data_IF_530305362559
#
_entry.id   IF_530305362559
#
_cell.length_a   1.000
_cell.length_b   1.000
_cell.length_c   1.000
_cell.angle_alpha   90.00
_cell.angle_beta   90.00
_cell.angle_gamma   90.00
#
_symmetry.space_group_name_H-M   'P 1'
#
loop_
_entity.id
_entity.type
_entity.pdbx_description
1 polymer ?
#
# COMPACT_ATOMS: atom_id res chain seq x y z
N UNK A 1 -13.42 0.10 -5.68
CA UNK A 1 -12.51 0.15 -6.54
C UNK A 1 -12.65 -1.65 -7.20
N UNK A 2 -12.21 -1.52 -8.38
CA UNK A 2 -12.06 -3.20 -9.12
C UNK A 2 -10.54 -3.34 -8.46
N UNK A 3 -9.66 -2.57 -8.45
CA UNK A 3 -8.61 -2.81 -8.11
C UNK A 3 -8.63 -3.60 -6.50
N UNK A 4 -8.76 -2.68 -5.65
CA UNK A 4 -9.09 -3.08 -4.08
C UNK A 4 -9.85 -3.70 -3.96
N UNK A 5 -11.34 -4.12 -4.49
CA UNK A 5 -11.97 -4.71 -4.26
C UNK A 5 -11.41 -6.52 -4.69
N UNK A 6 -10.97 -6.55 -5.64
CA UNK A 6 -10.07 -7.78 -6.38
C UNK A 6 -9.21 -8.32 -5.52
N UNK A 7 -7.98 -7.46 -4.69
CA UNK A 7 -7.42 -7.68 -3.84
C UNK A 7 -7.87 -8.11 -2.52
N UNK A 8 -8.81 -7.72 -1.94
CA UNK A 8 -10.00 -7.86 -0.95
C UNK A 8 -10.73 -9.34 -0.55
N UNK A 9 -11.76 -9.08 -2.02
CA UNK A 9 -12.31 -10.43 -2.21
C UNK A 9 -11.20 -11.98 -2.47
N UNK A 10 -9.73 -11.33 -2.98
CA UNK A 10 -9.32 -12.60 -3.24
C UNK A 10 -8.57 -13.03 -1.94
N UNK A 11 -8.24 -12.63 -0.99
CA UNK A 11 -7.95 -12.22 0.53
C UNK A 11 -9.69 -13.17 1.19
N UNK A 12 -10.44 -12.81 0.81
CA UNK A 12 -11.22 -13.77 1.38
C UNK A 12 -11.85 -14.84 0.61
N UNK A 13 -11.85 -14.97 -0.71
CA UNK A 13 -11.77 -16.43 -1.03
C UNK A 13 -10.21 -17.21 -0.63
N UNK A 14 -9.12 -16.97 -0.28
CA UNK A 14 -8.28 -17.69 0.19
C UNK A 14 -8.32 -18.25 1.24
N UNK A 15 -9.13 -17.51 2.53
CA UNK A 15 -8.94 -17.39 4.15
C UNK A 15 -10.61 -18.42 3.83
N UNK A 16 -11.26 -18.41 2.83
CA UNK A 16 -12.42 -19.66 2.53
C UNK A 16 -11.62 -21.20 2.00
N UNK A 17 -10.47 -21.05 1.75
CA UNK A 17 -9.83 -22.16 1.25
C UNK A 17 -10.12 -22.82 0.08
N UNK A 18 -9.79 -21.76 -1.18
CA UNK A 18 -9.84 -21.27 -2.46
C UNK A 18 -8.46 -21.24 -2.42
N UNK A 19 -7.47 -21.87 -3.57
CA UNK A 19 -6.37 -21.48 -4.20
C UNK A 19 -6.17 -21.63 -5.45
N UNK A 20 -4.76 -21.16 -5.75
CA UNK A 20 -4.38 -21.18 -7.13
C UNK A 20 -4.83 -21.58 -7.91
N UNK A 21 -5.33 -23.33 -7.49
CA UNK A 21 -5.85 -24.07 -8.41
C UNK A 21 -7.33 -23.83 -8.77
N UNK A 22 -7.82 -22.81 -8.40
CA UNK A 22 -8.92 -22.02 -8.30
C UNK A 22 -9.56 -21.38 -9.19
N UNK A 23 -10.70 -20.98 -10.36
CA UNK A 23 -10.57 -20.37 -11.46
C UNK A 23 -11.06 -18.83 -10.72
N UNK A 24 -11.19 -18.54 -9.86
CA UNK A 24 -11.68 -17.24 -9.41
C UNK A 24 -10.19 -16.74 -9.32
N UNK A 25 -9.45 -17.39 -8.00
CA UNK A 25 -8.45 -16.63 -7.89
C UNK A 25 -6.71 -16.57 -9.00
N UNK A 26 -6.78 -17.59 -10.13
CA UNK A 26 -6.46 -17.63 -11.35
C UNK A 26 -6.39 -16.16 -11.79
N UNK A 27 -7.71 -16.21 -12.32
CA UNK A 27 -8.26 -14.62 -12.90
C UNK A 27 -8.12 -13.51 -12.29
N UNK A 28 -8.31 -13.53 -10.93
CA UNK A 28 -8.16 -12.52 -9.83
C UNK A 28 -6.31 -11.93 -10.42
N UNK A 29 -5.81 -12.96 -9.70
CA UNK A 29 -3.94 -12.89 -9.89
C UNK A 29 -3.57 -12.47 -11.22
N UNK A 30 -3.67 -13.00 -12.51
CA UNK A 30 -3.96 -12.69 -13.71
C UNK A 30 -4.13 -11.30 -13.96
N UNK A 31 -5.46 -10.82 -13.99
CA UNK A 31 -6.27 -9.42 -13.85
C UNK A 31 -5.18 -8.46 -13.15
N UNK A 32 -4.86 -8.45 -12.03
CA UNK A 32 -4.27 -7.40 -10.99
C UNK A 32 -2.50 -7.57 -11.77
N UNK A 33 -1.86 -8.97 -11.98
CA UNK A 33 0.00 -8.60 -12.99
C UNK A 33 -0.53 -7.59 -13.63
N UNK A 34 -1.84 -7.53 -14.84
CA UNK A 34 -2.01 -6.65 -15.84
C UNK A 34 -1.95 -4.97 -15.33
N UNK A 35 -2.75 -5.21 -14.48
CA UNK A 35 -2.92 -4.11 -14.11
C UNK A 35 -1.35 -2.61 -12.86
N UNK A 36 -0.40 -3.69 -12.44
CA UNK A 36 1.20 -3.45 -11.99
C UNK A 36 1.33 -2.07 -12.97
N UNK A 37 1.33 -1.04 -12.52
CA UNK A 37 1.81 -0.22 -13.29
C UNK A 37 3.60 -0.14 -12.69
N UNK A 38 4.36 -0.48 -13.76
CA UNK A 38 6.02 -0.67 -13.86
C UNK A 38 6.49 0.69 -14.82
N UNK A 39 6.09 1.50 -15.21
CA UNK A 39 6.91 2.15 -16.52
C UNK A 39 5.85 3.98 -15.91
N UNK A 40 5.19 4.27 -15.87
CA UNK A 40 4.47 5.12 -15.34
C UNK A 40 4.91 6.14 -14.29
N UNK A 41 5.61 7.34 -13.97
CA UNK A 41 6.30 8.41 -12.95
C UNK A 41 4.59 9.13 -12.55
N UNK A 42 4.23 9.39 -11.43
CA UNK A 42 3.24 10.38 -11.41
C UNK A 42 4.00 11.19 -10.29
N UNK A 43 3.12 12.22 -9.53
CA UNK A 43 3.47 13.03 -8.67
C UNK A 43 4.45 12.81 -7.56
N UNK A 44 3.73 11.36 -7.07
CA UNK A 44 4.96 10.59 -5.93
C UNK A 44 6.04 10.70 -5.96
N UNK A 45 6.92 10.53 -7.32
CA UNK A 45 7.97 10.87 -7.70
C UNK A 45 9.41 12.47 -6.83
N UNK A 46 7.94 13.24 -6.72
CA UNK A 46 8.58 14.42 -6.68
C UNK A 46 9.68 14.15 -5.00
N UNK A 47 9.22 13.94 -4.23
CA UNK A 47 10.44 13.23 -2.93
C UNK A 47 10.78 11.93 -3.34
N UNK A 48 10.69 11.39 -4.56
CA UNK A 48 11.79 9.89 -4.87
C UNK A 48 12.23 9.63 -5.80
N UNK A 49 12.59 11.04 -6.28
CA UNK A 49 13.04 11.03 -7.74
C UNK A 49 13.85 9.79 -7.88
N UNK A 50 14.42 9.21 -7.23
CA UNK A 50 15.40 7.66 -7.92
C UNK A 50 14.48 6.78 -7.75
N UNK A 51 13.58 5.95 -7.43
CA UNK A 51 11.73 5.44 -7.13
C UNK A 51 11.43 4.72 -8.37
N UNK A 52 11.71 3.75 -8.59
CA UNK A 52 11.01 2.94 -9.83
C UNK A 52 9.51 2.57 -9.12
N UNK A 53 8.46 2.83 -10.30
CA UNK A 53 7.26 2.32 -9.97
C UNK A 53 6.83 0.87 -9.92
N UNK A 54 5.63 0.36 -9.30
CA UNK A 54 5.80 -0.53 -8.97
C UNK A 54 4.33 -1.35 -8.15
N UNK A 55 3.12 -0.07 -7.91
CA UNK A 55 2.38 0.06 -7.25
C UNK A 55 1.18 -0.30 -8.49
N UNK A 56 -0.39 -0.24 -7.60
CA UNK A 56 -1.20 -0.61 -8.22
C UNK A 56 -2.03 1.00 -8.08
N UNK A 57 -3.02 1.19 -9.08
CA UNK A 57 -3.65 2.45 -8.24
C UNK A 57 -5.14 1.59 -8.19
N UNK A 58 -5.55 3.26 -6.48
CA UNK A 58 -7.17 2.55 -6.32
C UNK A 58 -7.88 3.17 -7.78
N UNK A 59 -7.74 4.07 -8.33
CA UNK A 59 -8.58 4.74 -9.36
C UNK A 59 -8.57 3.69 -10.46
N UNK A 60 -9.23 2.70 -11.53
CA UNK A 60 -9.47 2.00 -12.33
C UNK A 60 -8.88 2.94 -13.56
N UNK A 61 -7.48 2.70 -13.96
CA UNK A 61 -6.77 3.20 -15.12
C UNK A 61 -6.79 4.56 -15.06
N UNK A 62 -6.06 4.75 -13.36
CA UNK A 62 -5.35 6.10 -13.30
C UNK A 62 -3.48 5.88 -12.87
N UNK A 63 -2.87 5.33 -13.45
CA UNK A 63 -2.06 5.31 -13.38
C UNK A 63 -0.44 6.01 -13.15
N UNK A 64 -1.02 7.02 -13.15
CA UNK A 64 -0.60 8.16 -12.22
C UNK A 64 -0.14 8.61 -10.89
N UNK A 65 -1.64 8.04 -10.37
CA UNK A 65 -1.65 7.61 -9.13
C UNK A 65 -1.57 6.37 -8.35
N UNK A 66 -0.54 5.50 -8.25
CA UNK A 66 -0.11 4.29 -7.39
C UNK A 66 -0.87 4.70 -6.19
N UNK A 67 -1.65 3.62 -5.67
CA UNK A 67 -2.14 3.87 -4.07
C UNK A 67 -1.45 2.68 -3.07
N UNK A 68 -0.81 3.25 -2.08
CA UNK A 68 0.27 2.44 -1.08
C UNK A 68 -0.72 1.43 -0.49
N UNK A 69 -1.94 2.02 0.17
CA UNK A 69 -2.57 0.79 0.33
C UNK A 69 -3.33 -0.32 -0.19
N UNK A 70 -3.73 0.01 -1.79
CA UNK A 70 -4.05 -0.81 -2.54
C UNK A 70 -3.00 -1.79 -2.86
N UNK A 71 -1.81 -1.53 -3.02
CA UNK A 71 0.04 -2.26 -3.26
C UNK A 71 -0.94 -3.19 -2.10
N UNK A 72 -0.18 -2.57 -0.76
CA UNK A 72 0.15 -3.33 -0.30
C UNK A 72 -0.78 -4.55 0.32
N UNK A 73 -2.66 -4.25 -0.23
CA UNK A 73 -3.45 -5.46 0.26
C UNK A 73 -3.22 -6.41 -1.24
N UNK A 74 -3.11 -6.04 -2.24
CA UNK A 74 -2.58 -6.94 -3.57
C UNK A 74 -1.34 -7.75 -3.41
N UNK A 75 -0.49 -7.53 -2.65
CA UNK A 75 0.58 -8.02 -2.65
C UNK A 75 0.15 -9.30 -1.78
N UNK A 76 -0.01 -8.86 -0.48
CA UNK A 76 -0.58 -10.07 0.77
C UNK A 76 -1.36 -10.52 -0.34
N UNK A 77 -2.19 -10.46 -1.18
CA UNK A 77 -3.25 -11.77 -1.78
C UNK A 77 -2.15 -12.46 -2.52
N UNK A 78 -1.57 -11.59 -3.85
CA UNK A 78 -0.46 -12.42 -4.90
C UNK A 78 -0.06 -13.28 -3.62
N UNK A 79 0.70 -12.76 -3.15
CA UNK A 79 2.16 -13.81 -2.08
C UNK A 79 1.20 -15.07 -1.48
N UNK A 80 0.38 -15.02 -1.10
CA UNK A 80 -0.43 -16.16 -0.49
C UNK A 80 -1.25 -16.84 -1.41
N UNK A 81 -1.78 -16.08 -2.66
CA UNK A 81 -2.50 -17.46 -3.53
C UNK A 81 -1.03 -18.37 -4.33
N UNK A 82 0.66 -18.03 -3.62
CA UNK A 82 1.08 -19.03 -4.11
C UNK A 82 1.60 -18.29 -6.21
N UNK A 83 1.30 -17.31 -6.07
CA UNK A 83 1.99 -16.02 -7.34
C UNK A 83 3.37 -16.17 -7.52
N UNK A 84 3.25 -17.07 -9.30
CA UNK A 84 5.03 -17.84 -9.37
C UNK A 84 5.92 -16.13 -9.59
N UNK A 85 5.37 -15.28 -10.08
CA UNK A 85 6.23 -14.11 -10.41
C UNK A 85 7.07 -13.41 -9.60
N UNK A 86 7.77 -13.77 -8.69
CA UNK A 86 8.18 -13.20 -7.59
C UNK A 86 8.82 -12.02 -7.24
N UNK A 87 9.41 -11.80 -8.88
CA UNK A 87 10.02 -10.52 -9.20
C UNK A 87 9.43 -9.04 -9.06
N UNK A 88 7.84 -9.12 -9.53
CA UNK A 88 6.72 -8.59 -9.69
C UNK A 88 6.76 -7.75 -8.00
N UNK A 89 6.39 -8.98 -6.89
CA UNK A 89 6.25 -8.80 -5.40
C UNK A 89 7.17 -7.92 -5.27
N UNK A 90 8.60 -8.19 -5.63
CA UNK A 90 10.03 -7.72 -5.29
C UNK A 90 9.70 -6.38 -5.86
N UNK A 91 9.61 -6.04 -6.79
CA UNK A 91 9.13 -4.96 -6.82
C UNK A 91 8.27 -3.99 -6.33
N UNK A 92 7.29 -4.45 -6.23
CA UNK A 92 6.18 -3.13 -5.66
C UNK A 92 6.46 -3.43 -4.45
N UNK A 93 7.28 -4.28 -3.33
CA UNK A 93 7.83 -3.99 -1.93
C UNK A 93 9.17 -3.08 -1.95
N UNK A 94 9.82 -3.17 -3.14
CA UNK A 94 10.63 -1.59 -3.31
C UNK A 94 9.87 -0.71 -3.55
N UNK A 95 8.77 -0.65 -4.20
CA UNK A 95 8.20 0.89 -4.14
C UNK A 95 7.16 0.85 -3.04
N UNK A 96 6.60 0.23 -2.17
CA UNK A 96 6.34 0.41 -1.22
C UNK A 96 7.47 0.72 -0.02
N UNK A 97 8.63 0.61 -0.16
CA UNK A 97 9.94 0.28 1.37
C UNK A 97 10.16 1.86 0.69
N UNK A 98 10.24 2.41 -0.46
CA UNK A 98 10.44 3.45 -1.40
C UNK A 98 9.61 4.89 -0.40
N UNK A 99 8.40 4.10 -0.57
CA UNK A 99 7.19 5.75 0.24
C UNK A 99 7.29 5.95 1.70
N UNK A 100 7.78 5.14 2.48
CA UNK A 100 8.24 4.76 3.98
C UNK A 100 8.93 6.33 3.94
N UNK A 101 7.95 7.45 5.13
CA UNK A 101 8.32 9.16 5.34
C UNK A 101 9.15 8.66 6.45
N UNK A 102 9.52 9.75 6.59
CA UNK A 102 10.58 10.10 7.86
C UNK A 102 10.52 9.63 9.23
N UNK A 103 8.95 9.79 9.33
CA UNK A 103 8.47 9.60 10.69
C UNK A 103 8.21 8.09 10.94
N UNK A 104 8.65 7.26 10.05
CA UNK A 104 8.40 5.57 9.83
C UNK A 104 6.96 4.94 9.53
N UNK A 105 6.05 6.04 9.10
CA UNK A 105 4.69 5.30 8.64
C UNK A 105 4.86 5.56 7.01
N UNK A 106 3.50 5.58 6.47
CA UNK A 106 3.02 5.51 5.08
C UNK A 106 1.77 6.39 4.80
N UNK A 107 1.99 7.49 4.06
CA UNK A 107 0.60 8.39 3.31
C UNK A 107 -0.08 7.32 1.97
N UNK A 108 -1.63 7.57 1.71
CA UNK A 108 -1.80 6.58 0.53
C UNK A 108 -1.33 6.72 -0.48
N UNK A 109 -0.44 7.85 -0.73
CA UNK A 109 -0.38 8.30 -2.59
C UNK A 109 1.37 9.23 -2.40
N UNK A 110 1.68 9.87 -0.99
CA UNK A 110 2.90 10.63 -1.09
C UNK A 110 4.06 10.34 -0.18
N UNK A 111 4.82 10.61 0.09
CA UNK A 111 5.89 10.62 1.23
C UNK A 111 6.33 11.83 1.55
N UNK A 112 6.24 11.76 3.14
CA UNK A 112 6.50 13.27 3.43
C UNK A 112 5.34 14.43 3.53
N UNK A 113 4.29 14.14 2.92
CA UNK A 113 3.43 15.22 2.74
C UNK A 113 2.64 15.80 4.24
N UNK A 114 3.39 16.50 4.63
CA UNK A 114 2.98 16.95 6.24
C UNK A 114 2.88 18.13 6.20
N UNK A 115 2.67 18.81 5.15
CA UNK A 115 2.73 20.65 5.14
C UNK A 115 0.88 20.80 6.11
N UNK A 116 0.64 20.91 6.75
CA UNK A 116 -0.37 20.42 7.96
C UNK A 116 -0.76 21.91 7.57
N UNK A 117 -0.20 23.13 7.59
CA UNK A 117 -0.50 24.16 7.55
C UNK A 117 -1.77 24.75 5.87
N UNK A 118 -1.69 23.74 5.24
CA UNK A 118 -2.39 23.34 3.86
C UNK A 118 -4.14 22.68 4.45
N UNK A 119 -3.97 22.40 5.41
CA UNK A 119 -5.59 22.29 6.00
C UNK A 119 -6.45 23.62 6.07
N UNK A 120 -6.09 24.57 5.87
CA UNK A 120 -6.62 25.62 6.64
C UNK A 120 -7.30 26.74 5.14
N UNK A 121 -6.68 25.52 4.30
CA UNK A 121 -7.57 26.03 2.27
C UNK A 121 -8.60 25.83 2.47
N UNK A 122 -9.84 26.24 2.42
CA UNK A 122 -10.82 26.31 2.46
C UNK A 122 -11.67 25.33 1.40
N UNK A 123 -10.68 24.81 0.13
CA UNK A 123 -10.98 24.20 -0.90
C UNK A 123 -10.65 22.76 -0.74
N UNK A 124 -10.12 22.44 0.00
CA UNK A 124 -9.71 21.05 0.24
C UNK A 124 -10.88 20.05 0.56
N UNK A 125 -11.60 18.62 -0.52
CA UNK A 125 -12.80 17.59 -0.28
C UNK A 125 -12.01 16.96 1.07
N UNK A 126 -13.10 16.75 1.78
CA UNK A 126 -12.03 15.88 3.22
C UNK A 126 -11.17 16.59 3.57
N UNK A 127 -10.32 17.98 3.83
CA UNK A 127 -9.02 17.97 4.54
C UNK A 127 -8.09 17.47 3.33
N UNK A 128 -8.41 16.51 2.07
CA UNK A 128 -7.06 15.94 1.62
C UNK A 128 -6.08 16.77 0.68
N UNK A 129 -6.01 17.77 1.15
CA UNK A 129 -4.88 18.67 0.55
C UNK A 129 -3.61 18.37 0.30
N UNK A 130 -3.26 17.51 2.20
CA UNK A 130 -2.40 16.52 2.89
C UNK A 130 -2.63 15.16 2.23
N UNK A 131 -1.30 14.10 2.00
CA UNK A 131 -1.27 12.98 2.47
C UNK A 131 -0.43 11.98 3.60
N UNK A 132 -0.82 13.05 4.82
CA UNK A 132 0.45 12.53 5.99
C UNK A 132 0.41 10.79 6.16
N UNK A 133 1.17 10.20 6.67
CA UNK A 133 1.30 9.08 7.60
C UNK A 133 -0.14 8.89 8.12
N UNK A 134 -0.72 7.67 8.02
CA UNK A 134 -1.75 6.86 8.86
C UNK A 134 -1.38 6.08 9.22
N UNK A 135 -2.24 5.36 10.33
CA UNK A 135 -1.89 4.41 11.14
C UNK A 135 -2.61 3.00 10.47
N UNK A 136 -3.74 3.34 9.77
CA UNK A 136 -4.29 2.38 8.79
C UNK A 136 -3.57 2.34 7.54
N UNK A 137 -3.42 2.81 6.56
CA UNK A 137 -2.00 2.32 5.97
C UNK A 137 -0.69 2.18 6.09
N UNK A 138 -0.30 2.65 7.00
CA UNK A 138 1.01 2.07 7.85
C UNK A 138 0.73 0.21 8.43
N UNK A 139 -0.55 0.18 8.87
CA UNK A 139 -0.86 -1.14 9.32
C UNK A 139 -0.74 -2.48 7.86
N UNK A 140 -1.28 -1.94 7.49
CA UNK A 140 -1.51 -2.87 5.94
C UNK A 140 0.37 -3.09 5.25
N UNK A 141 1.07 -1.79 5.25
CA UNK A 141 2.68 -1.94 4.77
C UNK A 141 3.15 -3.02 5.79
N UNK A 142 3.05 -2.66 6.46
CA UNK A 142 3.83 -3.93 8.05
C UNK A 142 3.27 -4.84 7.64
N UNK A 143 1.89 -5.11 7.70
CA UNK A 143 1.60 -6.39 7.70
C UNK A 143 2.14 -7.22 6.07
N UNK A 144 2.39 -7.06 5.09
CA UNK A 144 2.65 -6.82 3.92
C UNK A 144 4.10 -7.39 4.19
N UNK A 145 5.15 -6.45 4.15
CA UNK A 145 6.24 -6.53 4.44
C UNK A 145 6.78 -7.54 5.33
N UNK A 146 6.04 -7.87 6.12
CA UNK A 146 6.07 -9.06 7.34
C UNK A 146 6.08 -10.79 7.09
N UNK A 147 4.98 -10.75 6.35
CA UNK A 147 4.61 -11.59 5.46
C UNK A 147 5.60 -12.09 3.95
N UNK A 148 5.84 -10.87 3.61
CA UNK A 148 7.00 -11.24 2.57
C UNK A 148 8.29 -11.79 2.80
N UNK A 149 9.01 -10.85 3.58
CA UNK A 149 10.07 -11.17 4.63
C UNK A 149 10.60 -10.48 5.51
N UNK A 150 9.55 -10.86 6.59
CA UNK A 150 10.04 -10.45 7.82
C UNK A 150 11.77 -9.78 8.26
N UNK A 151 12.31 -10.63 7.67
CA UNK A 151 13.65 -10.43 7.90
C UNK A 151 14.96 -9.69 7.08
N UNK A 152 14.32 -9.77 5.84
CA UNK A 152 15.14 -8.65 4.59
C UNK A 152 14.80 -7.40 4.95
N UNK A 153 13.24 -7.14 5.59
CA UNK A 153 12.39 -5.74 5.68
C UNK A 153 12.65 -5.70 7.39
N UNK A 154 13.51 -6.04 8.08
CA UNK A 154 13.45 -5.65 9.69
C UNK A 154 13.44 -4.65 10.46
N UNK A 155 14.32 -3.66 9.77
CA UNK A 155 14.75 -2.35 9.90
C UNK A 155 13.39 -1.06 9.33
N UNK A 156 12.77 -1.73 8.38
CA UNK A 156 11.29 -0.48 7.53
C UNK A 156 10.54 -1.16 8.48
N UNK A 157 10.06 -2.45 9.01
CA UNK A 157 9.46 -2.95 9.91
C UNK A 157 9.11 -1.89 10.95
N UNK A 158 10.51 -2.41 11.73
CA UNK A 158 10.95 -1.33 13.14
C UNK A 158 10.47 0.04 13.01
N UNK A 159 10.87 0.64 12.20
CA UNK A 159 10.52 2.37 12.02
C UNK A 159 9.00 2.16 11.99
N UNK A 160 8.07 1.33 11.14
CA UNK A 160 7.01 1.57 11.30
C UNK A 160 6.18 1.47 12.08
N UNK A 161 6.59 0.04 12.96
CA UNK A 161 6.19 -0.42 14.37
C UNK A 161 6.15 0.75 15.24
N UNK A 162 7.33 1.57 15.87
CA UNK A 162 7.48 2.43 16.43
C UNK A 162 6.78 3.88 16.38
N UNK A 163 6.60 4.24 14.75
CA UNK A 163 5.39 4.56 14.28
C UNK A 163 4.03 3.98 14.58
N UNK A 164 3.32 3.26 14.58
CA UNK A 164 2.52 2.86 15.09
C UNK A 164 2.40 3.23 16.57
N UNK A 165 2.90 2.72 17.05
CA UNK A 165 2.82 3.07 18.48
C UNK A 165 2.76 4.53 19.33
N UNK A 166 3.37 4.89 18.61
CA UNK A 166 3.43 6.61 18.55
C UNK A 166 1.97 7.30 18.41
N UNK A 167 1.37 6.90 17.59
CA UNK A 167 0.07 7.10 17.00
C UNK A 167 -1.09 6.40 17.70
N UNK A 168 -1.32 5.81 18.54
CA UNK A 168 -2.01 4.81 19.60
C UNK A 168 -2.49 6.15 20.84
N UNK A 169 -3.59 6.42 20.44
CA UNK A 169 -4.35 6.94 21.72
C UNK A 169 -4.52 6.04 22.83
N UNK A 170 -4.62 7.21 23.97
CA UNK A 170 -4.64 7.00 25.32
C UNK A 170 -5.19 5.78 25.91
N UNK A 171 -6.41 5.67 25.04
CA UNK A 171 -7.52 4.73 25.66
C UNK A 171 -7.30 3.17 24.29
N UNK A 172 -6.28 3.70 23.99
CA UNK A 172 -5.64 2.38 23.13
C UNK A 172 -6.09 1.74 21.90
N UNK A 173 -6.68 3.16 20.88
CA UNK A 173 -7.29 2.64 19.76
C UNK A 173 -6.21 3.70 18.80
N UNK A 174 -6.42 3.46 17.61
CA UNK A 174 -6.34 4.32 16.88
C UNK A 174 -6.87 4.87 15.73
N UNK A 175 -6.37 5.69 15.96
CA UNK A 175 -7.33 6.74 14.29
C UNK A 175 -6.82 6.63 12.85
N UNK A 176 -8.01 6.09 12.09
CA UNK A 176 -7.54 5.65 10.43
C UNK A 176 -8.27 6.72 9.78
N UNK A 177 -7.50 7.03 8.71
CA UNK A 177 -8.02 8.22 7.78
C UNK A 177 -8.98 7.86 6.84
N UNK A 178 -8.71 6.64 6.72
CA UNK A 178 -9.08 5.73 5.30
C UNK A 178 -10.53 4.81 5.27
N UNK A 179 -10.84 4.74 6.86
CA UNK A 179 -11.37 3.34 7.23
C UNK A 179 -12.87 3.68 8.00
#
# INVERSE_FOLDING_TARGET
SPVWDTGFNGLSLLESGLTLKDTPIQKACKWLEKKQILEIKGDWIVNNKNLLPGGWAFQYENDFYPDVDDTAVIVMFLDRAGYQNKKRLEIACNWIIGMQSKNGGWGAFDKDNTYHYLNNIPFADHGALLDPPTADVSARCISMLSQINKKNYKKIIQKGVKFLKNEQENDGSWFGRWG
#
